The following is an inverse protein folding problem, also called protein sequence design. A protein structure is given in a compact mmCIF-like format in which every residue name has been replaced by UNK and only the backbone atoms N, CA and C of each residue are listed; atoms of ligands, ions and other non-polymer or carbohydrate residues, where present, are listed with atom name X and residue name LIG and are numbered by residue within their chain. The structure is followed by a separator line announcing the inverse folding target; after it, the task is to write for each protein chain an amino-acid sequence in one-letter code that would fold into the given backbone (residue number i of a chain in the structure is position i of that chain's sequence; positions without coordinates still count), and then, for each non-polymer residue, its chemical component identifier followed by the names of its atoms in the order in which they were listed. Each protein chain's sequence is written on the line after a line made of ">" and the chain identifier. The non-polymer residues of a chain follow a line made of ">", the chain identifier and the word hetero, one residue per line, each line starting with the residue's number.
data_IF_445009303428
#
_entry.id   IF_445009303428
#
_cell.length_a   1.000
_cell.length_b   1.000
_cell.length_c   1.000
_cell.angle_alpha   90.00
_cell.angle_beta   90.00
_cell.angle_gamma   90.00
#
_symmetry.space_group_name_H-M   'P 1'
#
loop_
_entity.id
_entity.type
_entity.pdbx_description
1 polymer ?
#
# COMPACT_ATOMS: atom_id res chain seq x y z
N UNK A 1 -27.13 -1.11 -16.07
CA UNK A 1 -25.71 -0.84 -15.39
C UNK A 1 -25.41 0.24 -14.82
N UNK A 2 -24.80 0.21 -13.70
CA UNK A 2 -25.22 1.63 -12.83
C UNK A 2 -23.59 2.52 -12.80
N UNK A 3 -24.55 3.50 -13.50
CA UNK A 3 -22.85 4.28 -13.73
C UNK A 3 -22.79 5.38 -12.55
N UNK A 4 -22.32 4.69 -11.35
CA UNK A 4 -22.24 5.24 -10.22
C UNK A 4 -20.36 5.22 -9.56
N UNK A 5 -20.21 6.35 -8.89
CA UNK A 5 -18.62 6.39 -8.48
C UNK A 5 -18.71 4.59 -7.47
N UNK A 6 -19.69 4.35 -6.98
CA UNK A 6 -19.32 3.12 -5.68
C UNK A 6 -19.25 2.12 -7.17
N UNK A 7 -20.28 1.70 -7.56
CA UNK A 7 -19.70 0.68 -8.96
C UNK A 7 -18.53 0.86 -9.60
N UNK A 8 -17.65 1.77 -9.86
CA UNK A 8 -16.37 2.18 -10.74
C UNK A 8 -15.25 1.36 -9.41
N UNK A 9 -15.77 1.98 -8.07
CA UNK A 9 -14.48 1.98 -6.92
C UNK A 9 -14.75 0.27 -6.84
N UNK A 10 -15.86 -0.63 -6.86
CA UNK A 10 -15.89 -1.60 -6.73
C UNK A 10 -15.17 -2.72 -7.48
N UNK A 11 -15.31 -1.85 -9.19
CA UNK A 11 -14.78 -2.55 -9.96
C UNK A 11 -13.33 -2.48 -9.93
N UNK A 12 -12.49 -1.18 -9.76
CA UNK A 12 -11.35 -0.95 -9.83
C UNK A 12 -10.53 -1.68 -8.26
N UNK A 13 -11.13 -1.94 -7.35
CA UNK A 13 -10.34 -2.68 -6.01
C UNK A 13 -10.83 -4.17 -6.65
N UNK A 14 -11.41 -4.67 -6.87
CA UNK A 14 -11.37 -5.91 -7.39
C UNK A 14 -10.45 -6.21 -8.36
N UNK A 15 -10.17 -5.36 -9.12
CA UNK A 15 -9.20 -5.87 -10.20
C UNK A 15 -7.60 -4.65 -9.98
N UNK A 16 -7.86 -4.56 -8.80
CA UNK A 16 -6.68 -4.25 -7.89
C UNK A 16 -5.83 -5.46 -7.03
N UNK A 17 -6.97 -5.75 -6.45
CA UNK A 17 -6.80 -6.57 -5.23
C UNK A 17 -6.38 -7.97 -5.83
N UNK A 18 -7.15 -8.11 -7.12
CA UNK A 18 -6.59 -9.38 -7.89
C UNK A 18 -5.06 -9.64 -8.03
N UNK A 19 -4.94 -8.55 -8.97
CA UNK A 19 -3.52 -7.78 -9.55
C UNK A 19 -2.02 -8.36 -8.50
N UNK A 20 -2.34 -7.51 -7.77
CA UNK A 20 -1.33 -7.40 -6.51
C UNK A 20 -1.21 -8.68 -5.77
N UNK A 21 -2.69 -9.68 -5.42
CA UNK A 21 -2.73 -11.18 -4.88
C UNK A 21 -1.45 -11.66 -5.51
N UNK A 22 -1.42 -11.52 -7.07
CA UNK A 22 -0.56 -12.61 -7.93
C UNK A 22 0.74 -12.35 -7.61
N UNK A 23 1.11 -10.66 -7.83
CA UNK A 23 2.35 -10.08 -7.37
C UNK A 23 2.86 -10.31 -5.82
N UNK A 24 2.03 -10.46 -5.31
CA UNK A 24 2.51 -11.00 -3.40
C UNK A 24 2.93 -11.91 -3.48
N UNK A 25 2.21 -13.10 -4.10
CA UNK A 25 2.03 -14.55 -3.75
C UNK A 25 3.26 -15.15 -3.76
N UNK A 26 4.20 -14.68 -4.50
CA UNK A 26 5.41 -15.14 -5.01
C UNK A 26 6.50 -14.83 -3.38
N UNK A 27 6.13 -13.90 -2.89
CA UNK A 27 7.28 -13.72 -1.68
C UNK A 27 6.51 -13.65 -0.42
N UNK A 28 5.23 -14.60 -0.33
CA UNK A 28 4.64 -15.35 0.59
C UNK A 28 3.28 -14.30 1.34
N UNK A 29 3.58 -12.77 0.72
CA UNK A 29 2.61 -12.15 0.95
C UNK A 29 1.06 -12.00 0.33
N UNK A 30 0.03 -11.46 0.90
CA UNK A 30 -1.39 -11.14 0.22
C UNK A 30 -1.59 -9.84 0.78
N UNK A 31 -2.88 -9.35 0.15
CA UNK A 31 -3.72 -7.96 0.44
C UNK A 31 -3.28 -6.98 1.82
N UNK A 32 -3.96 -7.74 2.35
CA UNK A 32 -3.91 -7.37 4.34
C UNK A 32 -2.55 -6.99 4.11
N UNK A 33 -1.34 -7.67 3.64
CA UNK A 33 0.26 -6.96 4.33
C UNK A 33 0.66 -5.74 2.94
N UNK A 34 -0.13 -5.35 2.49
CA UNK A 34 0.15 -4.58 1.56
C UNK A 34 0.53 -2.82 2.03
N UNK A 35 -0.58 -2.37 2.25
CA UNK A 35 -0.38 -1.23 3.24
C UNK A 35 0.80 -1.24 4.44
N UNK A 36 0.63 -2.18 4.93
CA UNK A 36 1.64 -2.33 6.37
C UNK A 36 3.15 -2.07 6.09
N UNK A 37 3.08 -2.79 4.74
CA UNK A 37 4.80 -2.82 4.23
C UNK A 37 5.09 -1.92 3.92
N UNK A 38 4.03 -1.24 2.83
CA UNK A 38 4.18 0.53 2.62
C UNK A 38 4.88 1.21 3.86
N UNK A 39 3.65 1.31 4.71
CA UNK A 39 3.99 2.52 5.67
C UNK A 39 4.71 2.28 6.28
N UNK A 40 5.37 1.06 6.89
CA UNK A 40 6.85 0.97 7.52
C UNK A 40 7.63 1.41 6.69
N UNK A 41 7.76 1.38 5.11
CA UNK A 41 9.09 1.29 4.06
C UNK A 41 8.78 3.09 4.23
N UNK A 42 8.13 3.44 4.14
CA UNK A 42 7.89 5.18 4.02
C UNK A 42 8.00 6.12 5.77
N UNK A 43 8.14 5.05 6.82
CA UNK A 43 8.07 5.62 8.07
C UNK A 43 8.94 4.82 9.32
N UNK A 44 10.58 4.61 8.69
CA UNK A 44 11.33 3.69 9.19
C UNK A 44 10.99 4.15 10.95
N UNK A 45 11.05 3.07 11.64
CA UNK A 45 11.12 3.76 12.97
C UNK A 45 9.99 3.71 13.61
N UNK A 46 8.91 3.71 12.80
CA UNK A 46 7.15 4.01 13.03
C UNK A 46 6.64 3.25 14.20
N UNK A 47 5.73 4.04 14.90
CA UNK A 47 5.32 2.86 16.21
C UNK A 47 4.07 1.88 15.66
N UNK A 48 3.39 0.80 16.13
CA UNK A 48 2.33 0.32 15.59
C UNK A 48 1.20 0.77 16.07
N UNK A 49 1.37 1.75 16.89
CA UNK A 49 0.09 2.98 17.41
C UNK A 49 -0.39 3.75 16.19
N UNK A 50 1.00 4.33 15.40
CA UNK A 50 1.04 5.37 14.10
C UNK A 50 0.55 4.54 13.35
N UNK A 51 0.87 3.54 12.89
CA UNK A 51 0.78 2.45 11.68
C UNK A 51 -1.01 2.37 11.79
N UNK A 52 -1.10 1.87 12.62
CA UNK A 52 -2.74 1.23 13.09
C UNK A 52 -4.33 2.65 12.86
N UNK A 53 -2.77 3.94 13.09
CA UNK A 53 -4.09 4.70 13.10
C UNK A 53 -3.87 5.74 11.85
N UNK A 54 -2.67 5.79 11.10
CA UNK A 54 -2.61 5.89 9.93
C UNK A 54 -3.29 5.38 8.48
N UNK A 55 -3.61 3.84 8.93
CA UNK A 55 -4.33 2.90 8.18
C UNK A 55 -5.86 3.04 8.17
N UNK A 56 -6.03 3.44 9.30
CA UNK A 56 -7.51 3.27 9.55
C UNK A 56 -8.07 1.97 9.95
N UNK A 57 -6.77 1.34 10.49
CA UNK A 57 -7.56 -0.35 11.19
C UNK A 57 -7.48 -0.61 12.70
N UNK A 58 -8.10 -1.23 12.52
CA UNK A 58 -9.04 -1.66 14.49
C UNK A 58 -7.66 -2.60 14.38
N UNK A 59 -7.33 -2.22 16.17
CA UNK A 59 -6.12 -2.76 16.70
C UNK A 59 -5.81 -4.55 16.71
N UNK A 60 -7.13 -4.56 17.15
CA UNK A 60 -6.97 -6.33 16.97
C UNK A 60 -6.69 -6.79 15.58
N UNK A 61 -7.31 -6.48 14.46
CA UNK A 61 -6.15 -6.58 13.24
C UNK A 61 -5.05 -6.51 12.74
N UNK A 62 -4.86 -5.01 13.33
CA UNK A 62 -3.22 -4.44 13.50
C UNK A 62 -2.14 -5.35 13.70
N UNK A 63 -2.39 -5.75 15.07
CA UNK A 63 -1.58 -6.17 15.60
C UNK A 63 -1.25 -7.74 15.31
N UNK A 64 -2.25 -8.65 14.76
CA UNK A 64 -2.18 -9.84 14.57
C UNK A 64 -1.38 -9.28 12.95
N UNK A 65 -1.62 -8.79 12.14
CA UNK A 65 -1.05 -8.55 10.66
C UNK A 65 0.21 -8.18 11.09
N UNK A 66 0.86 -7.22 11.65
CA UNK A 66 1.97 -7.17 12.19
C UNK A 66 2.86 -8.30 13.28
N UNK A 67 2.45 -8.80 13.77
CA UNK A 67 3.45 -9.75 14.45
C UNK A 67 3.14 -10.98 13.37
N UNK A 68 2.29 -11.51 12.65
CA UNK A 68 2.53 -12.43 11.85
C UNK A 68 3.76 -11.54 10.98
N UNK A 69 3.83 -10.45 10.11
CA UNK A 69 5.09 -10.29 9.46
C UNK A 69 5.72 -10.12 9.95
N UNK A 70 6.42 -9.99 11.20
CA UNK A 70 7.60 -9.96 12.37
C UNK A 70 7.61 -11.47 12.57
N UNK A 71 6.70 -12.72 12.71
CA UNK A 71 7.38 -13.99 12.57
C UNK A 71 7.85 -14.36 11.04
N UNK A 72 6.92 -13.82 9.86
CA UNK A 72 7.68 -14.32 8.68
C UNK A 72 8.63 -13.82 8.25
N UNK A 73 9.46 -12.73 8.89
CA UNK A 73 11.02 -12.10 9.40
C UNK A 73 10.74 -10.89 7.58
N UNK A 74 9.83 -10.30 7.70
CA UNK A 74 9.69 -8.68 6.92
C UNK A 74 9.70 -7.45 7.84
N UNK A 75 8.94 -7.67 8.95
CA UNK A 75 9.09 -6.26 9.86
C UNK A 75 10.27 -7.00 11.13
N UNK A 76 10.86 -5.83 11.60
CA UNK A 76 11.73 -5.55 13.01
C UNK A 76 10.68 -5.13 14.06
N UNK A 77 10.51 -5.87 15.26
CA UNK A 77 9.60 -4.78 16.14
C UNK A 77 10.70 -4.54 17.61
N UNK A 78 10.91 -3.97 17.86
CA UNK A 78 11.77 -3.52 19.16
C UNK A 78 10.73 -2.77 19.98
N UNK A 79 11.04 -2.94 21.48
CA UNK A 79 10.20 -2.15 22.44
C UNK A 79 11.44 -1.15 23.15
N UNK A 80 10.88 -0.10 22.83
CA UNK A 80 11.46 1.54 23.42
C UNK A 80 10.17 1.64 24.46
N UNK A 81 11.06 1.78 25.58
CA UNK A 81 9.92 2.39 26.81
C UNK A 81 8.63 1.59 27.24
N UNK A 82 7.47 2.50 26.44
CA UNK A 82 6.53 1.85 26.46
C UNK A 82 6.04 1.31 24.99
N UNK A 83 6.47 1.70 24.18
CA UNK A 83 5.95 1.66 22.62
C UNK A 83 6.79 0.63 21.79
N UNK A 84 6.33 -0.24 20.99
CA UNK A 84 6.93 -0.80 19.89
C UNK A 84 7.01 -0.08 18.45
N UNK A 85 8.03 -0.40 18.13
CA UNK A 85 8.89 0.47 17.09
C UNK A 85 9.29 -0.64 15.85
N UNK A 86 8.83 -0.06 14.71
CA UNK A 86 8.52 -0.89 13.36
C UNK A 86 9.49 -0.51 12.37
N UNK A 87 10.42 -1.60 11.93
CA UNK A 87 11.11 -1.32 10.76
C UNK A 87 11.15 -2.38 9.80
N UNK A 88 11.25 -2.01 8.66
CA UNK A 88 11.67 -3.43 7.50
C UNK A 88 13.08 -4.22 7.92
N UNK A 89 13.03 -5.32 7.72
CA UNK A 89 13.82 -6.41 7.58
C UNK A 89 14.82 -6.49 6.62
N UNK A 90 16.15 -7.09 6.46
CA UNK A 90 16.38 -7.10 4.62
C UNK A 90 15.34 -7.74 3.88
N UNK A 91 14.51 -8.56 4.10
CA UNK A 91 13.61 -9.30 3.32
C UNK A 91 12.33 -8.75 3.11
N UNK A 92 12.03 -7.57 4.13
CA UNK A 92 10.90 -6.31 4.17
C UNK A 92 11.33 -5.36 3.28
N UNK A 93 12.28 -4.98 3.13
CA UNK A 93 12.95 -4.08 2.03
C UNK A 93 12.61 -4.40 0.78
N UNK A 94 13.04 -5.79 -0.05
CA UNK A 94 12.51 -6.51 -1.30
C UNK A 94 10.89 -6.76 -1.09
N UNK A 95 10.19 -7.01 0.11
CA UNK A 95 8.55 -6.82 -0.31
C UNK A 95 8.11 -5.65 -0.55
N UNK A 96 8.63 -4.66 0.42
CA UNK A 96 8.82 -3.22 0.35
C UNK A 96 8.68 -2.24 -1.60
N UNK A 97 9.79 -2.83 -1.91
CA UNK A 97 10.19 -2.12 -3.08
C UNK A 97 8.48 -2.80 -4.34
N UNK A 98 8.82 -4.10 -4.01
CA UNK A 98 7.74 -4.71 -5.37
C UNK A 98 5.88 -4.60 -4.31
N UNK A 99 5.60 -4.39 -3.46
CA UNK A 99 4.21 -3.52 -2.85
C UNK A 99 4.01 -2.06 -3.43
N UNK A 100 5.76 -1.49 -3.07
CA UNK A 100 4.98 -0.19 -3.82
C UNK A 100 4.89 0.14 -5.30
N UNK A 101 6.08 -0.79 -5.94
CA UNK A 101 5.80 -0.97 -7.76
C UNK A 101 4.19 -1.46 -8.27
N UNK A 102 3.58 -2.12 -7.49
CA UNK A 102 2.47 -2.92 -7.80
C UNK A 102 1.54 -1.71 -7.76
N UNK A 103 1.19 -0.64 -7.06
CA UNK A 103 0.27 0.75 -7.62
C UNK A 103 1.05 1.11 -9.09
N UNK A 104 1.98 1.74 -9.02
CA UNK A 104 2.43 1.77 -11.05
C UNK A 104 2.48 0.98 -11.91
N UNK A 105 2.86 -0.10 -11.71
CA UNK A 105 2.35 -1.41 -12.31
C UNK A 105 0.80 -1.53 -13.44
N UNK A 106 -0.12 -1.37 -11.89
CA UNK A 106 -1.54 -1.49 -12.28
C UNK A 106 -2.34 -0.23 -13.08
N UNK A 107 -1.64 0.77 -12.54
CA UNK A 107 -2.16 1.83 -13.03
C UNK A 107 -1.76 2.35 -14.48
N UNK A 108 -0.21 1.82 -14.95
CA UNK A 108 0.27 1.44 -16.41
C UNK A 108 -0.85 0.77 -17.11
N UNK A 109 -1.44 -0.61 -16.41
CA UNK A 109 -2.34 -1.53 -17.06
C UNK A 109 -3.36 -0.93 -17.05
N UNK A 110 -3.98 -0.47 -15.86
CA UNK A 110 -5.60 0.00 -15.98
C UNK A 110 -6.04 1.43 -16.86
N UNK A 111 -5.08 2.47 -16.55
CA UNK A 111 -5.04 3.16 -17.20
C UNK A 111 -4.63 3.47 -19.17
N UNK A 112 -3.99 2.33 -19.51
CA UNK A 112 -3.97 2.43 -21.00
C UNK A 112 -5.00 2.66 -22.33
N UNK A 113 -5.80 2.99 -21.84
CA UNK A 113 -7.22 3.77 -22.85
C UNK A 113 -7.27 5.02 -22.90
N UNK A 114 -6.50 5.57 -21.82
CA UNK A 114 -5.95 7.16 -21.28
C UNK A 114 -4.89 7.56 -21.81
N UNK A 115 -5.15 8.81 -22.25
CA UNK A 115 -3.94 9.67 -23.12
C UNK A 115 -3.46 10.18 -21.50
N UNK A 116 -2.14 10.97 -21.74
CA UNK A 116 -1.65 11.93 -20.84
C UNK A 116 -2.47 12.65 -19.99
N UNK A 117 -3.23 13.52 -20.84
CA UNK A 117 -4.11 14.55 -19.92
C UNK A 117 -5.22 14.34 -19.79
N UNK A 118 -5.79 12.93 -20.00
CA UNK A 118 -7.08 12.09 -19.86
C UNK A 118 -6.40 11.99 -18.13
N UNK A 119 -5.40 11.27 -18.20
CA UNK A 119 -4.98 10.69 -16.77
C UNK A 119 -4.92 12.01 -15.95
N UNK A 120 -4.19 12.66 -16.34
CA UNK A 120 -3.98 14.07 -15.28
C UNK A 120 -5.49 14.32 -14.88
N UNK A 121 -6.42 14.35 -15.58
CA UNK A 121 -7.37 15.47 -15.64
C UNK A 121 -8.46 13.80 -14.05
N UNK A 122 -8.39 12.52 -14.44
CA UNK A 122 -8.69 11.69 -13.60
C UNK A 122 -8.01 12.19 -12.35
N UNK A 123 -7.43 12.19 -12.48
CA UNK A 123 -6.15 12.03 -10.71
C UNK A 123 -6.76 13.56 -10.14
N UNK A 124 -6.69 14.39 -11.04
CA UNK A 124 -7.03 15.53 -10.14
C UNK A 124 -8.73 15.39 -9.84
N UNK A 125 -9.75 14.93 -10.42
CA UNK A 125 -10.71 14.57 -9.90
C UNK A 125 -11.23 13.81 -9.20
N UNK A 126 -10.18 12.57 -8.93
CA UNK A 126 -10.13 11.88 -7.59
C UNK A 126 -9.45 12.10 -6.82
N UNK A 127 -8.41 13.29 -6.66
CA UNK A 127 -7.83 13.99 -5.32
C UNK A 127 -9.04 15.06 -4.68
N UNK A 128 -9.62 15.39 -5.41
CA UNK A 128 -10.74 16.58 -5.57
C UNK A 128 -11.91 15.81 -4.53
N UNK A 129 -12.35 14.85 -4.95
CA UNK A 129 -13.66 13.59 -4.53
C UNK A 129 -13.16 13.00 -2.67
N UNK A 130 -11.86 12.67 -3.39
CA UNK A 130 -11.48 11.73 -2.27
C UNK A 130 -11.01 12.34 -0.83
N UNK A 131 -10.94 14.23 -1.12
CA UNK A 131 -10.66 15.24 -0.17
C UNK A 131 -9.11 15.08 0.67
N UNK A 132 -7.59 14.31 -0.72
CA UNK A 132 -7.12 13.52 -0.39
C UNK A 132 -5.65 14.22 -1.49
N UNK A 133 -4.89 15.17 -0.96
CA UNK A 133 -3.74 15.53 -1.82
C UNK A 133 -3.31 14.26 -2.03
N UNK A 134 -2.73 13.83 -3.53
CA UNK A 134 -1.51 13.15 -3.79
C UNK A 134 -0.25 13.75 -2.81
N UNK A 135 0.15 12.51 -2.04
CA UNK A 135 1.65 12.31 -1.46
C UNK A 135 3.17 13.19 -2.51
N UNK A 136 3.69 13.89 -2.87
CA UNK A 136 4.04 14.07 -3.58
C UNK A 136 5.78 13.24 -3.45
N UNK A 137 5.75 12.37 -2.26
CA UNK A 137 6.91 11.62 -2.56
C UNK A 137 5.97 10.11 -3.16
N UNK A 138 5.10 10.04 -3.21
CA UNK A 138 4.62 8.78 -3.86
C UNK A 138 4.50 8.88 -5.58
N UNK A 139 5.26 9.84 -6.34
CA UNK A 139 5.06 10.07 -7.79
C UNK A 139 5.33 9.47 -8.84
N UNK A 140 6.99 8.59 -8.08
CA UNK A 140 7.78 8.01 -8.58
C UNK A 140 7.38 6.67 -8.67
N UNK A 141 8.12 5.66 -9.69
CA UNK A 141 8.05 4.33 -9.21
C UNK A 141 9.55 4.79 -8.64
N UNK A 142 10.26 3.36 -8.04
CA UNK A 142 11.82 3.18 -7.79
C UNK A 142 12.23 3.36 -9.08
N UNK A 143 13.36 3.37 -9.23
CA UNK A 143 14.25 3.83 -9.94
C UNK A 143 15.39 1.81 -9.64
N UNK A 144 14.78 1.25 -10.94
CA UNK A 144 15.93 -0.07 -10.97
C UNK A 144 16.82 -0.38 -10.68
N UNK A 145 17.56 -0.71 -10.07
CA UNK A 145 18.98 -1.25 -9.57
C UNK A 145 20.03 -0.99 -10.34
#
# INVERSE_FOLDING_TARGET
>A
MFQTLAYYATVFHRSFTAYTSRHLQALGLNFGSLFPVIYVGKHPGCTQAQLTAALGLDWGYSQRTVTRLVEEGFLTREKSGRAYHLDLSPKGQQAFQVSHQVFFDWDEAALTPLDQKEREQLFALLAKVSGKEADSTCTKPFAAP
#
